data_IF_767152828109
#
_entry.id   IF_767152828109
#
_cell.length_a   1.000
_cell.length_b   1.000
_cell.length_c   1.000
_cell.angle_alpha   90.00
_cell.angle_beta   90.00
_cell.angle_gamma   90.00
#
_symmetry.space_group_name_H-M   'P 1'
#
loop_
_entity.id
_entity.type
_entity.pdbx_description
1 polymer ?
#
# COMPACT_ATOMS: atom_id res chain seq x y z
N UNK A 1 9.34 -12.01 -7.17
CA UNK A 1 8.63 -10.68 -7.24
C UNK A 1 9.45 -10.05 -7.89
N UNK A 2 8.81 -9.65 -9.02
CA UNK A 2 9.57 -8.29 -9.84
C UNK A 2 8.32 -7.94 -10.26
N UNK A 3 7.82 -7.00 -9.39
CA UNK A 3 7.04 -5.71 -9.97
C UNK A 3 7.57 -4.64 -9.83
N UNK A 4 7.26 -3.85 -11.20
CA UNK A 4 7.91 -2.61 -11.21
C UNK A 4 8.37 -1.47 -9.85
N UNK A 5 9.52 -2.17 -9.25
CA UNK A 5 10.00 -1.53 -7.91
C UNK A 5 9.32 -1.56 -6.91
N UNK A 6 9.90 -2.52 -6.30
CA UNK A 6 9.46 -2.81 -4.48
C UNK A 6 9.44 -1.55 -3.72
N UNK A 7 8.48 -0.64 -3.19
CA UNK A 7 8.42 -0.07 -2.89
C UNK A 7 9.44 0.20 -1.83
N UNK A 8 9.98 1.32 -1.70
CA UNK A 8 11.42 1.52 -0.52
C UNK A 8 10.44 1.60 0.67
N UNK A 9 10.38 0.36 1.49
CA UNK A 9 10.32 0.19 2.99
C UNK A 9 10.70 1.28 3.73
N UNK A 10 10.71 2.99 3.70
CA UNK A 10 10.92 3.60 4.85
C UNK A 10 10.53 3.41 6.02
N UNK A 11 10.95 2.51 6.93
CA UNK A 11 10.73 2.92 8.28
C UNK A 11 11.29 3.73 9.11
N UNK A 12 10.14 4.49 9.18
CA UNK A 12 11.06 5.96 9.81
C UNK A 12 10.74 5.66 11.25
N UNK A 13 11.91 4.81 12.02
CA UNK A 13 12.32 4.89 13.48
C UNK A 13 12.03 6.69 14.19
N UNK A 14 10.68 6.61 14.72
CA UNK A 14 10.80 7.85 15.72
C UNK A 14 11.20 7.57 16.75
N UNK A 15 12.77 8.06 17.13
CA UNK A 15 13.03 7.59 18.54
C UNK A 15 12.62 8.66 19.65
N UNK A 16 11.28 8.26 20.17
CA UNK A 16 10.46 8.64 21.17
C UNK A 16 11.28 9.42 22.09
N UNK A 17 11.30 10.62 22.53
CA UNK A 17 11.67 11.46 23.70
C UNK A 17 10.62 12.39 24.06
N UNK A 18 9.15 12.05 23.68
CA UNK A 18 7.97 12.95 24.32
C UNK A 18 6.61 12.44 23.40
N UNK A 19 5.61 12.44 23.75
CA UNK A 19 4.45 11.49 23.74
C UNK A 19 4.33 10.27 23.50
N UNK A 20 3.02 9.00 23.70
CA UNK A 20 3.02 7.95 22.84
C UNK A 20 2.76 7.98 21.60
N UNK A 21 3.95 7.15 20.55
CA UNK A 21 3.76 6.79 19.72
C UNK A 21 2.00 6.57 19.21
N UNK A 22 1.16 7.06 18.00
CA UNK A 22 0.56 6.61 17.39
C UNK A 22 0.97 5.08 17.10
N UNK A 23 0.34 3.58 17.22
CA UNK A 23 0.17 2.80 16.97
C UNK A 23 0.14 2.50 15.57
N UNK A 24 1.12 2.00 14.86
CA UNK A 24 1.43 1.48 13.35
C UNK A 24 0.09 0.91 12.56
N UNK A 25 -0.64 1.26 11.48
CA UNK A 25 -1.55 0.86 11.27
C UNK A 25 -1.34 -0.02 10.19
N UNK A 26 -2.03 -1.30 10.51
CA UNK A 26 -1.48 -2.65 10.14
C UNK A 26 -2.55 -2.70 8.61
N UNK A 27 -2.00 -2.61 7.30
CA UNK A 27 -2.82 -3.43 6.26
C UNK A 27 -2.39 -4.50 5.54
N UNK A 28 -3.45 -5.52 6.07
CA UNK A 28 -3.94 -6.82 5.42
C UNK A 28 -4.19 -6.84 4.23
N UNK A 29 -4.13 -7.68 3.31
CA UNK A 29 -4.35 -7.21 1.94
C UNK A 29 -4.58 -8.79 1.66
N UNK A 30 -5.39 -9.36 2.95
CA UNK A 30 -5.57 -10.89 2.71
C UNK A 30 -6.90 -11.28 2.35
N UNK A 31 -7.54 -10.92 1.72
CA UNK A 31 -8.67 -11.05 1.43
C UNK A 31 -9.10 -10.05 0.21
N UNK A 32 -10.56 -10.46 -0.30
CA UNK A 32 -11.02 -9.13 -1.74
C UNK A 32 -10.71 -8.32 -1.66
N UNK A 33 -10.03 -7.53 -2.59
CA UNK A 33 -10.08 -5.78 -2.46
C UNK A 33 -10.20 -5.28 -4.04
N UNK A 34 -10.52 -4.16 -3.67
CA UNK A 34 -10.36 -3.06 -5.07
C UNK A 34 -9.16 -2.35 -5.17
N UNK A 35 -8.41 -2.68 -6.59
CA UNK A 35 -7.36 -1.72 -6.86
C UNK A 35 -7.55 -0.83 -7.82
N UNK A 36 -6.50 0.43 -8.60
CA UNK A 36 -6.31 0.86 -9.68
C UNK A 36 -5.27 1.02 -9.52
N UNK A 37 -4.60 1.51 -11.11
CA UNK A 37 -3.32 2.15 -11.21
C UNK A 37 -3.81 3.34 -11.94
N UNK A 38 -3.16 4.92 -11.38
CA UNK A 38 -3.74 5.61 -11.80
C UNK A 38 -2.91 6.46 -12.28
N UNK A 39 -2.66 7.53 -13.20
CA UNK A 39 -1.89 8.64 -13.52
C UNK A 39 -2.07 9.52 -12.58
N UNK A 40 -1.60 9.80 -11.83
CA UNK A 40 -1.54 11.36 -10.55
C UNK A 40 -1.84 12.38 -10.97
N UNK A 41 -0.80 12.86 -12.05
CA UNK A 41 -1.45 13.86 -12.73
C UNK A 41 -2.43 14.60 -13.21
N UNK A 42 -3.16 13.20 -14.05
CA UNK A 42 -4.86 14.03 -14.28
C UNK A 42 -5.94 13.33 -13.40
N UNK A 43 -5.58 12.54 -12.45
CA UNK A 43 -6.27 11.80 -11.62
C UNK A 43 -6.78 10.47 -12.59
N UNK A 44 -6.79 10.11 -13.09
CA UNK A 44 -7.80 9.46 -14.36
C UNK A 44 -7.11 8.03 -13.93
N UNK A 45 -7.61 7.05 -13.41
CA UNK A 45 -7.50 5.40 -13.83
C UNK A 45 -6.99 5.23 -14.99
N UNK A 46 -5.56 4.03 -14.88
CA UNK A 46 -5.08 3.75 -16.14
C UNK A 46 -5.76 2.20 -15.99
N UNK A 47 -5.62 1.76 -14.80
CA UNK A 47 -6.44 0.18 -14.81
C UNK A 47 -7.46 0.23 -13.26
N UNK A 48 -8.36 -0.44 -13.54
CA UNK A 48 -9.24 -1.19 -12.18
C UNK A 48 -9.51 -2.36 -12.04
N UNK A 49 -9.06 -2.83 -11.10
CA UNK A 49 -9.73 -4.53 -11.42
C UNK A 49 -9.94 -4.43 -9.59
N UNK A 50 -11.07 -5.93 -9.00
CA UNK A 50 -10.79 -6.74 -7.92
C UNK A 50 -9.86 -7.92 -8.27
N UNK A 51 -9.13 -7.58 -7.07
CA UNK A 51 -8.26 -8.93 -6.83
C UNK A 51 -9.30 -9.59 -5.63
N UNK A 52 -9.92 -10.75 -6.33
CA UNK A 52 -10.53 -11.90 -5.70
C UNK A 52 -9.95 -13.16 -5.22
N UNK A 53 -9.17 -13.77 -6.07
CA UNK A 53 -8.30 -15.01 -5.48
C UNK A 53 -6.80 -14.55 -6.26
N UNK A 54 -5.93 -14.12 -5.67
CA UNK A 54 -4.30 -14.57 -5.94
C UNK A 54 -3.64 -15.63 -6.50
N UNK A 55 -4.55 -16.96 -6.37
CA UNK A 55 -4.33 -18.42 -7.05
C UNK A 55 -4.32 -18.92 -7.83
N UNK A 56 -5.35 -17.98 -8.43
CA UNK A 56 -5.51 -18.21 -9.95
C UNK A 56 -5.06 -17.64 -11.11
#
# INVERSE_FOLDING_TARGET
EEGTEAAAVTEVQVNETSAPAEEPIILNLDSPFLYAVVDLDSGLPLFIGIMDDPAK
#
